data_IF_531737815594
#
_entry.id   IF_531737815594
#
_cell.length_a   1.000
_cell.length_b   1.000
_cell.length_c   1.000
_cell.angle_alpha   90.00
_cell.angle_beta   90.00
_cell.angle_gamma   90.00
#
_symmetry.space_group_name_H-M   'P 1'
#
loop_
_entity.id
_entity.type
_entity.pdbx_description
1 polymer ?
#
# COMPACT_ATOMS: atom_id res chain seq x y z
N UNK A 1 -10.20 42.98 18.62
CA UNK A 1 -8.41 42.81 18.71
C UNK A 1 -8.20 42.06 18.21
N UNK A 2 -7.65 42.30 17.29
CA UNK A 2 -6.10 41.67 16.66
C UNK A 2 -6.92 40.41 15.69
N UNK A 3 -7.55 40.24 14.71
CA UNK A 3 -6.71 39.97 13.63
C UNK A 3 -5.31 40.41 12.80
N UNK A 4 -4.82 38.90 12.26
CA UNK A 4 -3.62 39.24 11.34
C UNK A 4 -3.85 38.33 10.09
N UNK A 5 -3.92 38.70 9.30
CA UNK A 5 -4.20 38.02 7.85
C UNK A 5 -2.60 38.26 7.23
N UNK A 6 -2.22 36.99 6.54
CA UNK A 6 -0.67 36.80 6.17
C UNK A 6 -1.10 37.11 4.82
N UNK A 7 -1.59 37.93 3.84
CA UNK A 7 -1.32 38.14 2.50
C UNK A 7 -0.16 37.38 1.52
N UNK A 8 0.12 37.14 0.46
CA UNK A 8 1.02 36.93 -0.28
C UNK A 8 0.73 36.72 -1.52
N UNK A 9 0.66 37.59 -2.13
CA UNK A 9 0.36 38.14 -4.06
C UNK A 9 1.41 38.29 -4.78
N UNK A 10 1.62 38.15 -5.65
CA UNK A 10 2.27 38.41 -7.01
C UNK A 10 3.31 37.23 -7.91
N UNK A 11 2.62 36.79 -9.30
CA UNK A 11 3.86 36.30 -10.26
C UNK A 11 3.16 35.75 -11.15
N UNK A 12 1.91 36.46 -11.67
CA UNK A 12 1.47 35.85 -12.95
C UNK A 12 2.25 36.94 -14.23
N UNK A 13 3.27 36.10 -15.45
CA UNK A 13 3.52 36.63 -16.10
C UNK A 13 3.02 36.02 -17.26
N UNK A 14 1.85 36.42 -17.82
CA UNK A 14 2.07 36.43 -19.42
C UNK A 14 2.13 37.07 -20.67
N UNK A 15 2.79 37.27 -21.10
CA UNK A 15 2.80 37.84 -22.35
C UNK A 15 3.17 36.94 -23.56
N UNK A 16 2.14 37.80 -24.51
CA UNK A 16 1.60 37.23 -25.98
C UNK A 16 2.21 37.37 -27.22
N UNK A 17 1.83 36.38 -28.38
CA UNK A 17 1.98 36.78 -29.74
C UNK A 17 3.10 37.55 -30.34
N UNK A 18 2.73 36.46 -31.73
CA UNK A 18 3.34 37.25 -32.81
C UNK A 18 5.09 36.39 -33.36
N UNK A 19 5.63 36.25 -34.13
CA UNK A 19 5.03 36.53 -35.88
C UNK A 19 5.44 34.97 -36.67
N UNK A 20 4.26 34.88 -37.55
CA UNK A 20 4.99 34.17 -38.57
C UNK A 20 4.19 35.28 -39.67
N UNK A 21 4.67 34.87 -41.49
CA UNK A 21 5.03 33.96 -42.11
C UNK A 21 6.44 34.17 -43.23
N UNK A 22 7.27 33.70 -43.91
CA UNK A 22 7.54 34.10 -45.22
C UNK A 22 7.53 32.73 -46.02
N UNK A 23 7.47 32.33 -47.23
CA UNK A 23 7.65 31.73 -48.04
C UNK A 23 9.00 32.53 -48.75
N UNK A 24 9.95 31.65 -49.44
CA UNK A 24 10.47 31.97 -50.83
C UNK A 24 9.87 30.83 -52.05
N UNK A 25 9.07 31.58 -52.73
CA UNK A 25 9.38 30.72 -54.21
C UNK A 25 10.18 30.26 -55.36
N UNK A 26 10.47 29.51 -55.94
CA UNK A 26 11.00 29.79 -57.62
C UNK A 26 12.57 28.70 -57.66
N UNK A 27 12.92 27.36 -58.27
CA UNK A 27 12.32 27.42 -59.80
C UNK A 27 13.56 26.60 -60.20
N UNK A 28 12.85 25.84 -61.30
CA UNK A 28 13.23 24.40 -61.64
C UNK A 28 14.32 24.16 -62.10
N UNK A 29 14.87 23.06 -61.95
CA UNK A 29 16.39 22.21 -63.15
C UNK A 29 15.62 21.04 -63.05
N UNK A 30 15.76 20.54 -64.20
CA UNK A 30 15.69 19.01 -65.08
C UNK A 30 17.08 18.48 -64.88
N UNK A 31 17.36 17.14 -64.06
CA UNK A 31 18.55 16.28 -64.65
C UNK A 31 17.86 14.89 -64.33
N UNK A 32 17.76 14.18 -65.39
CA UNK A 32 17.67 12.70 -65.65
C UNK A 32 18.51 12.09 -65.40
N UNK A 33 19.02 11.42 -64.44
CA UNK A 33 19.61 10.07 -64.15
C UNK A 33 19.14 8.97 -63.41
N UNK A 34 19.88 7.88 -63.26
CA UNK A 34 19.07 6.28 -63.54
C UNK A 34 18.60 5.33 -62.44
N UNK A 35 17.42 4.96 -62.93
CA UNK A 35 16.74 4.07 -61.94
C UNK A 35 17.79 3.18 -61.27
N UNK A 36 18.25 3.31 -59.98
CA UNK A 36 18.94 2.69 -59.21
C UNK A 36 17.55 1.66 -58.67
N UNK A 37 17.46 0.70 -58.88
CA UNK A 37 16.65 -0.17 -58.20
C UNK A 37 17.38 -0.74 -56.72
N UNK A 38 17.52 -0.08 -55.60
CA UNK A 38 17.80 -0.03 -54.35
C UNK A 38 16.30 -0.77 -54.03
N UNK A 39 15.80 -1.98 -54.32
CA UNK A 39 15.40 -2.93 -52.84
C UNK A 39 15.44 -2.41 -51.41
N UNK A 40 14.75 -1.52 -50.86
CA UNK A 40 14.71 -1.65 -49.87
C UNK A 40 14.14 -2.34 -48.89
N UNK A 41 14.99 -3.35 -48.55
CA UNK A 41 14.11 -4.73 -47.77
C UNK A 41 13.44 -3.47 -46.56
N UNK A 42 12.21 -3.68 -46.55
CA UNK A 42 11.56 -2.96 -45.39
C UNK A 42 12.30 -3.56 -43.88
N UNK A 43 12.28 -1.96 -43.18
CA UNK A 43 12.68 -2.84 -41.62
C UNK A 43 12.02 -4.16 -40.80
N UNK A 44 12.87 -4.86 -40.86
CA UNK A 44 12.16 -6.34 -40.34
C UNK A 44 11.51 -5.98 -38.96
N UNK A 45 10.42 -6.75 -39.35
CA UNK A 45 9.44 -6.39 -38.02
C UNK A 45 9.87 -6.46 -36.39
N UNK A 46 9.97 -5.70 -36.25
CA UNK A 46 10.50 -5.43 -34.28
C UNK A 46 9.05 -6.90 -33.73
N UNK A 47 9.84 -7.82 -33.61
CA UNK A 47 9.29 -8.69 -32.87
C UNK A 47 8.56 -8.66 -31.80
N UNK A 48 7.21 -8.40 -31.54
CA UNK A 48 6.21 -8.24 -30.98
C UNK A 48 6.28 -9.69 -29.49
N UNK A 49 7.25 -8.55 -28.28
CA UNK A 49 7.55 -9.17 -27.28
C UNK A 49 5.86 -9.52 -26.72
N UNK A 50 6.05 -11.34 -26.40
CA UNK A 50 4.72 -12.15 -26.18
C UNK A 50 4.54 -12.31 -24.37
N UNK A 51 4.13 -11.52 -23.74
CA UNK A 51 4.36 -12.22 -22.15
C UNK A 51 3.49 -13.52 -21.67
N UNK A 52 4.81 -14.12 -20.67
CA UNK A 52 4.18 -15.21 -19.97
C UNK A 52 3.36 -14.79 -18.85
N UNK A 53 3.07 -15.62 -18.73
CA UNK A 53 1.72 -15.74 -17.25
C UNK A 53 3.07 -16.62 -16.38
N UNK A 54 3.16 -16.17 -14.93
CA UNK A 54 4.09 -16.45 -13.71
C UNK A 54 2.97 -16.27 -12.84
N UNK A 55 2.95 -17.53 -11.92
CA UNK A 55 2.39 -18.05 -10.62
C UNK A 55 3.18 -17.86 -9.65
N UNK A 56 2.68 -17.70 -8.75
CA UNK A 56 3.50 -17.96 -6.94
C UNK A 56 2.04 -18.11 -6.00
N UNK A 57 2.33 -19.18 -5.36
CA UNK A 57 1.29 -19.50 -4.27
C UNK A 57 2.06 -19.21 -2.88
N UNK A 58 1.81 -18.82 -2.31
CA UNK A 58 2.04 -18.89 -0.61
C UNK A 58 1.17 -18.71 0.55
N UNK A 59 1.45 -18.91 1.51
CA UNK A 59 0.68 -19.39 2.51
C UNK A 59 0.79 -18.41 3.73
N UNK A 60 0.19 -16.70 3.75
CA UNK A 60 0.24 -15.64 4.63
C UNK A 60 -0.85 -14.99 4.50
N UNK A 61 -0.30 -14.47 6.25
CA UNK A 61 -1.41 -13.81 7.11
C UNK A 61 -2.81 -14.73 7.24
N UNK A 62 -2.37 -15.85 7.65
CA UNK A 62 -3.82 -16.77 7.90
C UNK A 62 -4.06 -17.54 6.63
N UNK A 63 -3.67 -17.24 5.14
CA UNK A 63 -5.18 -17.12 4.40
C UNK A 63 -3.51 -17.69 3.11
N UNK A 64 -4.41 -18.33 1.49
CA UNK A 64 -3.67 -18.50 1.08
C UNK A 64 -3.52 -16.98 0.09
N UNK A 65 -2.23 -16.42 -0.74
CA UNK A 65 -1.82 -15.96 -1.12
C UNK A 65 -1.75 -16.48 -2.68
N UNK A 66 -2.69 -15.83 -4.32
CA UNK A 66 -2.40 -16.11 -5.23
C UNK A 66 -1.63 -15.28 -6.09
N UNK A 67 -0.66 -14.90 -6.06
CA UNK A 67 0.46 -13.89 -7.12
C UNK A 67 0.35 -14.28 -8.34
N UNK A 68 -0.11 -13.21 -8.95
CA UNK A 68 0.15 -13.43 -10.82
C UNK A 68 0.76 -12.40 -11.41
N UNK A 69 2.04 -12.80 -12.09
CA UNK A 69 2.29 -11.51 -12.70
C UNK A 69 2.81 -12.31 -14.45
N UNK A 70 3.72 -11.09 -15.39
CA UNK A 70 3.77 -11.79 -16.87
C UNK A 70 4.97 -11.58 -16.89
N UNK A 71 6.04 -11.99 -17.69
CA UNK A 71 7.27 -11.49 -18.04
C UNK A 71 7.43 -10.36 -18.36
N UNK A 72 8.13 -10.03 -18.71
CA UNK A 72 8.41 -8.47 -19.30
C UNK A 72 9.79 -8.77 -20.36
N UNK A 73 9.71 -7.30 -21.50
CA UNK A 73 10.65 -6.69 -22.40
C UNK A 73 11.98 -7.38 -21.72
N UNK A 74 12.23 -6.73 -20.59
CA UNK A 74 13.39 -6.84 -19.66
C UNK A 74 13.54 -8.02 -18.70
N UNK A 75 12.43 -9.03 -18.11
CA UNK A 75 12.22 -9.94 -17.71
C UNK A 75 11.95 -11.13 -17.88
N UNK A 76 12.84 -12.07 -17.86
CA UNK A 76 12.33 -13.26 -17.50
C UNK A 76 11.71 -13.71 -16.57
N UNK A 77 11.17 -15.82 -17.15
CA UNK A 77 10.26 -16.33 -15.95
C UNK A 77 11.28 -16.39 -14.26
N UNK A 78 12.58 -16.76 -14.59
CA UNK A 78 13.78 -16.59 -13.70
C UNK A 78 13.61 -15.06 -12.67
N UNK A 79 13.22 -14.43 -13.43
CA UNK A 79 13.75 -12.89 -12.59
C UNK A 79 12.32 -12.04 -11.87
N UNK A 80 11.39 -12.64 -13.15
CA UNK A 80 9.96 -12.36 -12.14
C UNK A 80 9.60 -13.28 -11.01
N UNK A 81 9.86 -14.60 -10.99
CA UNK A 81 9.82 -15.50 -9.89
C UNK A 81 10.55 -15.28 -8.99
N UNK A 82 11.77 -14.23 -9.22
CA UNK A 82 12.47 -13.81 -8.02
C UNK A 82 12.22 -12.47 -7.34
N UNK A 83 11.25 -11.52 -8.13
CA UNK A 83 11.03 -10.53 -7.81
C UNK A 83 9.47 -11.03 -6.69
N UNK A 84 9.32 -11.95 -7.70
CA UNK A 84 7.59 -12.17 -6.68
C UNK A 84 7.98 -12.55 -5.41
N UNK A 85 9.18 -13.49 -5.12
CA UNK A 85 9.41 -14.04 -4.11
C UNK A 85 10.07 -12.99 -2.98
N UNK A 86 11.03 -11.75 -3.55
CA UNK A 86 10.93 -10.89 -2.77
C UNK A 86 10.37 -9.94 -2.26
N UNK A 87 9.01 -9.62 -3.11
CA UNK A 87 7.73 -9.24 -2.51
C UNK A 87 6.96 -9.87 -1.30
N UNK A 88 6.97 -11.57 -1.62
CA UNK A 88 6.88 -12.41 -0.50
C UNK A 88 7.55 -12.34 1.00
N UNK A 89 8.50 -12.05 0.94
CA UNK A 89 9.68 -11.93 2.06
C UNK A 89 9.46 -10.35 2.52
N UNK A 90 8.76 -9.50 1.76
CA UNK A 90 8.09 -8.82 2.70
C UNK A 90 6.28 -8.04 2.87
N UNK A 91 5.92 -9.27 2.72
CA UNK A 91 4.94 -9.69 3.50
C UNK A 91 4.83 -10.36 4.49
N UNK A 92 6.01 -10.96 4.78
CA UNK A 92 6.55 -12.47 5.88
C UNK A 92 7.10 -11.57 6.98
N UNK A 93 7.60 -10.21 6.45
CA UNK A 93 8.36 -8.92 7.44
C UNK A 93 7.23 -8.23 7.99
N UNK A 94 6.22 -7.71 7.75
CA UNK A 94 5.08 -6.67 7.68
C UNK A 94 3.51 -7.26 8.33
N UNK A 95 3.76 -9.08 7.90
CA UNK A 95 2.87 -9.67 8.54
C UNK A 95 3.45 -10.12 10.43
N UNK A 96 4.12 -10.56 10.08
CA UNK A 96 5.18 -10.23 11.90
C UNK A 96 4.96 -8.81 12.83
N UNK A 97 5.28 -8.10 12.04
CA UNK A 97 5.61 -6.73 12.76
C UNK A 97 4.02 -5.96 12.90
N UNK A 98 3.27 -6.49 12.29
CA UNK A 98 1.62 -6.02 12.69
C UNK A 98 0.74 -7.28 13.14
N UNK A 99 1.38 -8.23 13.47
CA UNK A 99 0.20 -9.08 14.19
C UNK A 99 0.26 -8.62 15.61
N UNK A 100 -1.28 -8.74 16.03
CA UNK A 100 -1.39 -9.12 17.44
C UNK A 100 -1.80 -10.20 18.05
N UNK A 101 -1.44 -10.97 16.98
CA UNK A 101 -1.65 -12.70 17.78
C UNK A 101 -0.31 -13.26 17.93
N UNK A 102 1.35 -12.23 18.16
CA UNK A 102 2.42 -12.37 18.96
C UNK A 102 2.55 -11.21 20.16
N UNK A 103 3.88 -12.01 20.52
CA UNK A 103 3.88 -10.82 21.48
C UNK A 103 4.90 -9.86 21.31
N UNK A 104 5.47 -10.70 20.60
CA UNK A 104 7.41 -10.31 19.35
C UNK A 104 6.91 -9.44 18.10
N UNK A 105 6.06 -8.42 18.26
CA UNK A 105 5.46 -7.68 17.36
C UNK A 105 5.54 -6.04 17.54
N UNK A 106 5.22 -5.26 16.67
CA UNK A 106 4.71 -3.60 17.42
C UNK A 106 3.89 -3.88 17.84
N UNK A 107 2.54 -4.53 17.70
CA UNK A 107 0.95 -4.10 17.86
C UNK A 107 1.08 -4.94 19.44
N UNK A 108 1.76 -6.15 19.78
CA UNK A 108 1.87 -6.94 20.76
C UNK A 108 2.59 -6.08 21.95
N UNK A 109 3.81 -5.25 21.78
CA UNK A 109 4.98 -4.70 22.43
C UNK A 109 3.46 -3.44 23.36
N UNK A 110 3.01 -2.83 21.64
CA UNK A 110 1.96 -1.57 22.16
C UNK A 110 0.88 -2.09 23.34
N UNK A 111 0.04 -3.42 23.09
CA UNK A 111 -0.71 -4.17 23.82
C UNK A 111 -0.09 -4.37 25.16
N UNK A 112 0.94 -5.12 25.30
CA UNK A 112 1.60 -5.25 26.64
C UNK A 112 1.92 -4.64 27.47
N UNK A 113 2.12 -3.02 27.02
CA UNK A 113 2.60 -1.81 27.35
C UNK A 113 1.57 -0.63 27.61
N UNK A 114 -0.20 -1.34 27.21
CA UNK A 114 -1.17 -0.23 27.31
C UNK A 114 -1.50 0.60 28.57
N UNK A 115 -1.38 2.06 28.36
CA UNK A 115 -1.52 3.07 29.11
C UNK A 115 0.09 3.70 28.65
N UNK A 116 1.12 3.35 28.36
CA UNK A 116 2.45 4.10 28.22
C UNK A 116 2.97 4.50 26.46
N UNK A 117 3.46 5.13 26.19
CA UNK A 117 4.10 5.35 25.08
C UNK A 117 5.03 4.20 24.56
N UNK A 118 5.01 3.15 23.19
CA UNK A 118 5.80 2.30 22.57
C UNK A 118 6.47 2.42 21.45
N UNK A 119 7.92 2.90 21.50
CA UNK A 119 8.51 3.22 19.90
C UNK A 119 7.96 2.24 18.93
N UNK A 120 7.71 2.03 17.77
CA UNK A 120 7.55 1.08 16.83
C UNK A 120 7.98 1.75 15.35
N UNK A 121 7.96 0.61 14.45
CA UNK A 121 8.31 0.76 13.10
C UNK A 121 7.69 2.12 12.43
N UNK A 122 7.99 2.96 11.26
CA UNK A 122 6.97 3.86 10.55
C UNK A 122 6.29 3.04 10.26
N UNK A 123 6.23 1.93 9.90
CA UNK A 123 4.86 1.23 8.82
C UNK A 123 4.05 1.04 9.99
N UNK A 124 4.32 0.51 10.83
CA UNK A 124 3.29 0.53 12.16
C UNK A 124 2.44 1.79 12.47
N UNK A 125 3.23 2.41 12.47
CA UNK A 125 2.46 3.90 12.58
C UNK A 125 1.59 4.08 11.59
N UNK A 126 2.05 4.54 10.08
CA UNK A 126 1.17 4.84 9.19
C UNK A 126 0.22 3.53 8.87
N UNK A 127 0.31 2.80 9.46
CA UNK A 127 -0.58 1.84 9.35
C UNK A 127 -2.15 1.68 10.67
N UNK A 128 -1.59 2.34 11.88
CA UNK A 128 -2.19 2.59 12.62
C UNK A 128 -2.89 4.00 12.61
N UNK A 129 -2.15 5.07 11.86
CA UNK A 129 -2.72 6.27 11.39
C UNK A 129 -3.67 6.40 10.55
N UNK A 130 -3.68 5.01 9.33
CA UNK A 130 -4.83 4.47 8.40
C UNK A 130 -6.01 4.09 9.43
N UNK A 131 -5.47 3.29 10.28
CA UNK A 131 -6.74 2.70 10.89
C UNK A 131 -7.60 3.78 11.82
N UNK A 132 -6.62 5.22 12.39
CA UNK A 132 -7.42 6.32 13.13
C UNK A 132 -8.46 6.71 12.15
N UNK A 133 -7.85 7.03 10.89
CA UNK A 133 -8.34 7.75 10.26
C UNK A 133 -9.70 6.90 9.23
N UNK A 134 -9.55 5.32 9.24
CA UNK A 134 -10.89 4.85 8.88
C UNK A 134 -11.92 5.11 9.97
N UNK A 135 -11.32 4.98 11.45
CA UNK A 135 -12.59 5.14 12.48
C UNK A 135 -13.31 6.15 12.20
N UNK A 136 -12.47 7.81 12.09
CA UNK A 136 -13.03 8.89 11.90
C UNK A 136 -14.13 8.62 10.73
N UNK A 137 -13.34 8.36 9.41
CA UNK A 137 -14.53 8.74 8.51
C UNK A 137 -15.52 7.67 8.40
N UNK A 138 -15.77 6.55 8.94
CA UNK A 138 -16.62 5.75 9.39
C UNK A 138 -17.44 5.75 10.66
N UNK A 139 -17.28 6.87 11.24
CA UNK A 139 -18.01 7.50 12.98
C UNK A 139 -17.63 6.21 13.48
N UNK A 140 -16.72 5.46 14.12
CA UNK A 140 -16.33 4.32 14.61
C UNK A 140 -16.90 3.27 14.22
N UNK A 141 -17.64 2.79 12.77
CA UNK A 141 -17.39 1.53 12.69
C UNK A 141 -17.01 0.98 12.32
N UNK A 142 -15.88 1.33 11.98
CA UNK A 142 -14.53 0.84 11.72
C UNK A 142 -13.72 1.29 12.81
N UNK A 143 -13.01 0.55 14.13
CA UNK A 143 -12.46 0.69 15.08
C UNK A 143 -11.34 -0.01 15.32
N UNK A 144 -9.87 0.37 15.39
CA UNK A 144 -8.61 -0.55 15.59
C UNK A 144 -8.41 -1.04 16.77
N UNK A 145 -9.21 -0.64 18.18
CA UNK A 145 -9.25 -0.87 19.40
C UNK A 145 -10.05 -1.94 19.41
N UNK A 146 -10.77 -2.91 18.42
CA UNK A 146 -11.60 -3.92 18.45
C UNK A 146 -11.28 -4.81 19.39
N UNK A 147 -10.25 -5.23 19.28
CA UNK A 147 -9.47 -6.46 20.05
C UNK A 147 -9.41 -5.90 21.93
N UNK A 148 -9.96 -4.65 22.66
CA UNK A 148 -10.40 -5.13 23.90
C UNK A 148 -11.41 -5.46 24.05
N UNK A 149 -12.30 -6.16 23.37
CA UNK A 149 -13.62 -7.19 23.42
C UNK A 149 -13.03 -8.78 23.39
N UNK A 150 -11.49 -8.77 22.61
CA UNK A 150 -10.43 -9.80 22.73
C UNK A 150 -10.86 -10.46 24.40
N UNK A 151 -11.55 -12.08 23.67
CA UNK A 151 -11.85 -13.13 24.96
C UNK A 151 -13.03 -13.47 25.16
N UNK A 152 -13.95 -12.35 24.53
CA UNK A 152 -15.78 -12.61 24.34
C UNK A 152 -15.94 -13.30 22.74
N UNK A 153 -15.36 -13.39 22.03
CA UNK A 153 -15.29 -14.52 20.87
C UNK A 153 -14.18 -15.08 20.61
N UNK A 154 -14.60 -15.71 20.40
CA UNK A 154 -12.75 -17.00 20.15
C UNK A 154 -12.71 -16.60 18.53
N UNK A 155 -12.27 -16.36 17.67
CA UNK A 155 -11.89 -16.34 16.42
C UNK A 155 -10.48 -17.08 16.36
N UNK A 156 -9.59 -17.39 17.31
CA UNK A 156 -8.58 -18.89 16.94
C UNK A 156 -9.26 -20.08 16.71
N UNK A 157 -8.31 -20.65 17.26
CA UNK A 157 -8.31 -22.41 17.55
C UNK A 157 -9.48 -22.65 17.67
N UNK A 158 -10.72 -23.63 16.72
CA UNK A 158 -11.81 -24.35 16.21
C UNK A 158 -12.06 -25.10 17.76
N UNK A 159 -10.93 -25.45 18.51
CA UNK A 159 -10.89 -26.15 19.82
C UNK A 159 -11.27 -25.11 21.11
N UNK A 160 -10.61 -23.87 21.13
CA UNK A 160 -10.91 -22.85 21.59
C UNK A 160 -11.97 -22.26 21.60
N UNK A 161 -13.09 -22.39 20.49
CA UNK A 161 -14.45 -22.08 20.05
C UNK A 161 -15.83 -22.23 21.17
N UNK A 162 -16.02 -21.03 22.16
CA UNK A 162 -17.43 -21.42 22.50
C UNK A 162 -18.43 -21.66 21.50
N UNK A 163 -19.36 -22.45 21.70
CA UNK A 163 -20.20 -22.34 20.77
C UNK A 163 -21.49 -21.87 21.13
N UNK A 164 -21.24 -20.61 22.13
CA UNK A 164 -22.31 -19.90 22.58
C UNK A 164 -21.48 -18.51 22.28
N UNK A 165 -22.51 -17.32 22.06
CA UNK A 165 -22.27 -16.15 21.87
C UNK A 165 -21.98 -15.41 23.36
N UNK A 166 -21.31 -14.64 23.52
CA UNK A 166 -20.99 -13.62 25.15
C UNK A 166 -22.63 -13.34 25.04
N UNK A 167 -22.55 -13.56 26.48
CA UNK A 167 -24.10 -12.65 26.97
C UNK A 167 -23.87 -10.92 26.79
N UNK A 168 -25.25 -9.95 26.70
CA UNK A 168 -25.08 -8.48 26.68
C UNK A 168 -24.61 -8.09 27.78
N UNK A 169 -24.19 -8.52 28.91
CA UNK A 169 -23.80 -7.91 30.22
C UNK A 169 -22.40 -8.17 29.93
N UNK A 170 -21.48 -9.32 29.60
CA UNK A 170 -20.49 -9.05 29.31
C UNK A 170 -19.75 -7.95 27.82
N UNK A 171 -20.72 -8.01 26.82
CA UNK A 171 -19.92 -7.36 25.71
C UNK A 171 -20.69 -5.53 26.46
N UNK A 172 -21.98 -5.27 26.93
CA UNK A 172 -21.77 -3.96 27.74
C UNK A 172 -20.51 -3.87 28.53
N UNK A 173 -19.97 -4.65 29.34
CA UNK A 173 -19.18 -4.14 30.71
C UNK A 173 -17.41 -3.99 29.57
N UNK A 174 -17.71 -4.47 28.37
CA UNK A 174 -16.39 -4.01 27.31
C UNK A 174 -16.04 -3.31 26.55
N UNK A 175 -17.46 -3.14 26.01
CA UNK A 175 -17.55 -2.02 24.89
C UNK A 175 -16.84 -0.70 24.75
N UNK A 176 -17.02 -0.11 26.33
CA UNK A 176 -16.56 1.12 26.28
C UNK A 176 -15.15 1.23 26.14
N UNK A 177 -14.30 -0.05 26.10
CA UNK A 177 -12.72 -0.17 25.70
C UNK A 177 -12.47 -0.09 24.38
N UNK A 178 -13.38 -0.17 23.47
CA UNK A 178 -13.70 -0.14 22.32
C UNK A 178 -13.96 1.81 21.64
N UNK A 179 -13.00 2.62 21.58
CA UNK A 179 -12.52 3.99 20.93
C UNK A 179 -11.17 4.60 20.37
N UNK A 180 -10.82 3.76 19.18
CA UNK A 180 -9.66 4.81 18.41
C UNK A 180 -9.43 5.89 18.67
N UNK A 181 -10.85 7.23 19.33
CA UNK A 181 -10.18 8.59 19.49
C UNK A 181 -9.04 8.60 20.83
N UNK A 182 -9.05 7.63 22.07
CA UNK A 182 -8.19 7.29 22.56
C UNK A 182 -6.76 6.67 22.41
N UNK A 183 -6.54 6.63 21.00
CA UNK A 183 -5.00 6.01 20.83
C UNK A 183 -4.23 7.19 20.24
N UNK A 184 -3.04 7.23 20.71
CA UNK A 184 -2.56 8.52 20.31
C UNK A 184 -1.33 8.31 20.20
N UNK A 185 -0.82 8.97 18.97
CA UNK A 185 0.63 8.76 18.03
C UNK A 185 1.50 9.96 18.19
N UNK A 186 2.83 9.52 18.24
CA UNK A 186 3.80 10.20 17.29
C UNK A 186 4.86 10.14 16.64
N UNK A 187 5.32 11.18 15.50
CA UNK A 187 6.06 10.83 14.27
C UNK A 187 7.62 10.84 14.99
N UNK A 188 8.14 11.20 15.78
CA UNK A 188 9.09 11.69 15.89
C UNK A 188 9.95 11.58 17.58
N UNK A 189 10.29 9.83 17.73
CA UNK A 189 10.15 9.26 17.16
C UNK A 189 9.09 8.62 16.79
N UNK A 190 8.72 7.70 15.87
CA UNK A 190 7.67 7.03 15.79
C UNK A 190 7.07 6.16 17.08
N UNK A 191 5.52 6.54 17.47
CA UNK A 191 5.49 6.04 18.92
C UNK A 191 3.86 5.61 18.71
N UNK A 192 3.57 5.06 19.34
CA UNK A 192 1.49 4.80 19.83
C UNK A 192 1.84 4.15 21.26
N UNK A 193 0.85 4.64 21.76
CA UNK A 193 -0.15 4.58 22.72
C UNK A 193 -1.44 4.65 22.91
N UNK A 194 -1.81 3.18 23.30
CA UNK A 194 -3.33 2.80 23.58
C UNK A 194 -3.87 2.85 25.07
N UNK A 195 -4.75 3.19 25.62
CA UNK A 195 -5.49 3.02 27.47
C UNK A 195 -5.53 1.94 27.56
N UNK A 196 -4.62 2.18 28.97
CA UNK A 196 -4.56 0.89 29.92
C UNK A 196 -6.11 -0.69 29.73
N UNK A 197 -6.84 0.21 29.20
CA UNK A 197 -8.47 -0.83 29.32
C UNK A 197 -8.67 -1.53 27.77
N UNK A 198 -7.78 -0.47 27.00
CA UNK A 198 -8.00 -1.12 25.41
C UNK A 198 -6.78 -1.96 24.97
N UNK A 199 -7.00 -2.40 23.63
CA UNK A 199 -5.87 -2.80 22.85
C UNK A 199 -6.10 -2.87 21.18
N UNK A 200 -4.98 -2.81 20.62
CA UNK A 200 -4.98 -2.69 19.45
C UNK A 200 -4.98 -4.07 18.75
N UNK A 201 -5.72 -4.10 17.67
CA UNK A 201 -5.82 -4.93 16.41
C UNK A 201 -6.25 -4.51 14.82
N UNK A 202 -5.09 -4.99 14.35
CA UNK A 202 -5.57 -4.54 12.78
C UNK A 202 -5.45 -5.03 11.42
N UNK A 203 -6.03 -6.42 12.09
CA UNK A 203 -6.41 -7.51 11.09
C UNK A 203 -7.27 -6.98 9.82
N UNK A 204 -8.22 -5.93 10.55
CA UNK A 204 -9.10 -4.84 9.03
C UNK A 204 -8.93 -4.14 8.45
N UNK A 205 -7.15 -3.86 8.66
CA UNK A 205 -6.62 -2.89 7.68
C UNK A 205 -5.18 -3.33 7.34
N UNK A 206 -4.46 -4.14 7.92
CA UNK A 206 -3.17 -4.60 7.85
C UNK A 206 -2.66 -4.92 6.22
N UNK A 207 -3.95 -6.02 6.32
CA UNK A 207 -3.84 -7.20 5.22
C UNK A 207 -3.51 -6.53 3.73
N UNK A 208 -4.30 -5.19 3.78
CA UNK A 208 -4.51 -4.15 2.38
C UNK A 208 -3.18 -3.20 2.27
N UNK A 209 -2.75 -2.73 3.34
CA UNK A 209 -1.65 -2.11 3.78
C UNK A 209 -0.34 -3.30 2.90
N UNK A 210 -0.22 -4.26 3.35
CA UNK A 210 0.72 -5.24 3.20
C UNK A 210 1.02 -5.84 1.50
N UNK A 211 -0.47 -5.57 1.24
CA UNK A 211 -0.61 -5.62 -0.41
C UNK A 211 -0.37 -4.48 -1.43
N UNK A 212 -0.05 -3.34 -0.30
CA UNK A 212 -0.10 -2.39 -1.02
C UNK A 212 1.73 -1.74 -1.25
N UNK A 213 2.23 -2.46 -0.36
CA UNK A 213 3.55 -2.19 -0.13
C UNK A 213 4.48 -3.85 -1.30
N UNK A 214 3.45 -4.95 -1.29
CA UNK A 214 4.42 -6.09 -2.09
C UNK A 214 3.86 -5.20 -3.52
N UNK A 215 2.79 -4.76 -3.84
CA UNK A 215 2.58 -4.16 -5.54
C UNK A 215 4.14 -3.02 -5.72
N UNK A 216 4.36 -2.17 -4.67
CA UNK A 216 4.99 -1.28 -4.83
C UNK A 216 7.02 -1.92 -5.06
N UNK A 217 6.92 -3.00 -4.24
CA UNK A 217 7.83 -3.99 -4.49
C UNK A 217 8.23 -4.87 -5.77
N UNK A 218 7.30 -4.91 -6.18
CA UNK A 218 6.70 -5.45 -7.49
C UNK A 218 7.12 -4.50 -8.70
N UNK A 219 6.66 -3.14 -8.23
CA UNK A 219 6.69 -1.90 -9.60
C UNK A 219 7.78 -1.71 -9.42
N UNK A 220 8.78 -1.73 -8.43
CA UNK A 220 10.76 -1.33 -8.48
C UNK A 220 11.11 -2.45 -8.75
N UNK A 221 10.42 -3.83 -9.15
CA UNK A 221 11.56 -4.85 -9.54
C UNK A 221 10.98 -4.29 -11.10
N UNK A 222 10.43 -3.95 -11.86
CA UNK A 222 9.71 -3.89 -12.97
C UNK A 222 9.15 -4.41 -13.55
N UNK A 223 8.25 -5.36 -12.74
CA UNK A 223 6.67 -5.87 -12.83
C UNK A 223 5.65 -4.53 -13.11
N UNK A 224 4.91 -4.74 -14.21
CA UNK A 224 4.30 -3.68 -14.68
C UNK A 224 2.71 -4.13 -14.56
N UNK A 225 2.31 -5.51 -14.73
CA UNK A 225 1.21 -6.03 -15.04
C UNK A 225 1.59 -7.22 -13.72
N UNK A 226 0.35 -6.78 -12.82
CA UNK A 226 0.23 -8.36 -11.76
C UNK A 226 -1.61 -8.28 -10.96
N UNK A 227 -1.47 -9.59 -10.51
CA UNK A 227 -2.51 -9.58 -9.64
C UNK A 227 -2.52 -10.11 -8.28
#
# INVERSE_FOLDING_TARGET
MNTRAFSLCFGLLLVACDDAPQEPTGTDARSSGPAHSGTTAAPSASQTFEPKRVDLQADAMGTKLHLVSFTTPRLAEPEVKQAMQAAMSEVDRLAKLLSDWTADSDVGHVNAAAGEFVKVSPETLEVVEKGLWAGKVSEGTFDITWNSLGGLWKFGDAREADPKPPSAAEIKRLLPRVNYTRVETQDDPPQVKVPKDSKLGLGGIAKGYIVDKMAAAMRKAGLSSFL
#
